data_IF_226872601489
#
_entry.id   IF_226872601489
#
_cell.length_a   1.000
_cell.length_b   1.000
_cell.length_c   1.000
_cell.angle_alpha   90.00
_cell.angle_beta   90.00
_cell.angle_gamma   90.00
#
_symmetry.space_group_name_H-M   'P 1'
#
loop_
_entity.id
_entity.type
_entity.pdbx_description
1 polymer ?
#
# COMPACT_ATOMS: atom_id res chain seq x y z
N UNK A 1 -35.63 -60.88 -32.01
CA UNK A 1 -36.20 -59.88 -32.50
C UNK A 1 -36.09 -58.50 -32.04
N UNK A 2 -34.86 -57.97 -32.25
CA UNK A 2 -34.48 -56.07 -32.40
C UNK A 2 -34.10 -56.27 -31.44
N UNK A 3 -32.49 -55.75 -31.32
CA UNK A 3 -32.13 -55.25 -30.49
C UNK A 3 -31.56 -53.95 -30.34
N UNK A 4 -31.87 -52.87 -30.05
CA UNK A 4 -31.47 -51.61 -29.97
C UNK A 4 -30.47 -51.34 -29.01
N UNK A 5 -29.35 -50.78 -29.12
CA UNK A 5 -28.08 -50.40 -29.22
C UNK A 5 -28.38 -48.80 -28.19
N UNK A 6 -28.14 -48.66 -26.91
CA UNK A 6 -27.89 -47.53 -26.22
C UNK A 6 -26.34 -47.23 -26.10
N UNK A 7 -26.04 -45.90 -26.59
CA UNK A 7 -24.99 -45.12 -27.20
C UNK A 7 -24.80 -44.63 -25.93
N UNK A 8 -23.68 -44.57 -24.76
CA UNK A 8 -23.93 -43.52 -24.33
C UNK A 8 -22.41 -42.78 -24.24
N UNK A 9 -22.66 -41.66 -25.36
CA UNK A 9 -21.84 -40.22 -25.72
C UNK A 9 -20.73 -39.99 -24.06
N UNK A 10 -19.76 -39.94 -24.05
CA UNK A 10 -18.71 -39.35 -22.77
C UNK A 10 -18.86 -38.56 -23.46
N UNK A 11 -19.50 -37.38 -22.27
CA UNK A 11 -19.77 -36.30 -22.37
C UNK A 11 -18.02 -35.32 -22.13
N UNK A 12 -17.77 -34.63 -22.88
CA UNK A 12 -16.05 -33.88 -22.27
C UNK A 12 -15.73 -33.32 -21.73
N UNK A 13 -14.60 -33.35 -21.52
CA UNK A 13 -14.11 -32.66 -19.92
C UNK A 13 -13.86 -31.65 -20.38
N UNK A 14 -14.35 -30.52 -19.90
CA UNK A 14 -14.55 -28.88 -19.51
C UNK A 14 -12.47 -28.70 -19.82
N UNK A 15 -12.30 -27.71 -20.62
CA UNK A 15 -11.04 -27.24 -20.62
C UNK A 15 -11.14 -26.17 -19.78
N UNK A 16 -10.20 -26.33 -18.27
CA UNK A 16 -10.33 -24.98 -17.40
C UNK A 16 -9.71 -24.13 -18.14
N UNK A 17 -10.38 -23.11 -18.40
CA UNK A 17 -10.10 -21.70 -19.06
C UNK A 17 -8.99 -21.22 -18.62
N UNK A 18 -7.57 -21.19 -18.93
CA UNK A 18 -6.46 -20.19 -17.91
C UNK A 18 -7.19 -18.82 -18.12
N UNK A 19 -6.29 -18.28 -16.81
CA UNK A 19 -7.27 -17.07 -16.21
C UNK A 19 -6.58 -16.33 -17.35
N UNK A 20 -7.47 -15.46 -17.91
CA UNK A 20 -6.99 -14.20 -18.59
C UNK A 20 -6.22 -13.24 -18.07
N UNK A 21 -5.38 -12.75 -18.39
CA UNK A 21 -4.35 -12.31 -17.60
C UNK A 21 -4.96 -11.19 -18.08
N UNK A 22 -5.66 -9.89 -17.15
CA UNK A 22 -5.98 -8.41 -17.70
C UNK A 22 -5.51 -7.95 -18.45
N UNK A 23 -5.62 -8.13 -19.56
CA UNK A 23 -5.77 -7.04 -20.92
C UNK A 23 -5.78 -5.32 -20.10
N UNK A 24 -4.41 -4.90 -19.73
CA UNK A 24 -4.40 -3.59 -19.46
C UNK A 24 -5.99 -2.56 -19.79
N UNK A 25 -6.78 -2.64 -19.40
CA UNK A 25 -7.99 -1.26 -19.32
C UNK A 25 -7.54 -0.55 -20.66
N UNK A 26 -8.46 -1.02 -22.02
CA UNK A 26 -7.73 0.23 -23.27
C UNK A 26 -7.66 1.92 -21.97
N UNK A 27 -6.46 1.92 -22.09
CA UNK A 27 -6.12 3.57 -21.49
C UNK A 27 -7.03 4.43 -22.48
N UNK A 28 -7.27 5.39 -22.20
CA UNK A 28 -8.56 6.29 -22.61
C UNK A 28 -7.94 7.40 -22.97
N UNK A 29 -7.93 7.44 -24.28
CA UNK A 29 -7.29 8.30 -25.69
C UNK A 29 -7.14 9.62 -24.77
N UNK A 30 -5.95 10.14 -25.08
CA UNK A 30 -5.42 11.78 -24.68
C UNK A 30 -6.37 12.48 -24.99
N UNK A 31 -6.65 13.97 -24.39
CA UNK A 31 -7.31 14.33 -24.66
C UNK A 31 -8.90 14.29 -24.53
N UNK A 32 -9.44 13.33 -23.78
CA UNK A 32 -10.56 13.01 -23.40
C UNK A 32 -10.67 13.08 -22.06
N UNK A 33 -12.30 13.28 -21.76
CA UNK A 33 -12.62 12.82 -20.12
C UNK A 33 -14.30 11.77 -20.62
N UNK A 34 -13.63 10.91 -19.37
CA UNK A 34 -14.80 10.30 -19.32
C UNK A 34 -15.43 9.90 -18.08
N UNK A 35 -16.76 9.47 -17.64
CA UNK A 35 -17.87 9.48 -16.48
C UNK A 35 -17.59 8.08 -15.89
N UNK A 36 -16.74 7.77 -15.18
CA UNK A 36 -16.26 6.28 -14.72
C UNK A 36 -17.37 5.94 -13.61
N UNK A 37 -17.81 6.75 -12.54
CA UNK A 37 -19.07 6.09 -11.72
C UNK A 37 -20.00 7.38 -11.41
N UNK A 38 -21.33 6.54 -11.54
CA UNK A 38 -22.56 7.89 -11.01
C UNK A 38 -22.90 7.19 -10.21
N UNK A 39 -23.32 7.35 -8.97
CA UNK A 39 -24.07 7.20 -7.84
C UNK A 39 -24.74 8.20 -6.74
N UNK A 40 -25.85 7.90 -6.43
CA UNK A 40 -26.49 9.04 -5.65
C UNK A 40 -26.05 10.50 -4.73
N UNK A 41 -25.77 11.45 -5.69
CA UNK A 41 -24.76 12.49 -4.91
C UNK A 41 -23.30 12.72 -5.32
N UNK A 42 -22.78 11.03 -6.06
CA UNK A 42 -20.89 11.48 -6.20
C UNK A 42 -20.84 11.05 -7.52
N UNK A 43 -20.22 11.78 -8.48
CA UNK A 43 -19.95 11.29 -9.52
C UNK A 43 -18.29 11.47 -9.48
N UNK A 44 -17.94 10.34 -10.09
CA UNK A 44 -15.79 9.82 -10.40
C UNK A 44 -15.91 10.19 -12.00
N UNK A 45 -15.13 10.82 -12.55
CA UNK A 45 -14.55 11.42 -13.63
C UNK A 45 -13.39 11.40 -14.00
N UNK A 46 -13.06 10.83 -15.08
CA UNK A 46 -10.93 10.78 -15.46
C UNK A 46 -11.10 11.57 -17.03
N UNK A 47 -10.22 12.65 -16.84
CA UNK A 47 -9.52 13.28 -18.04
C UNK A 47 -8.14 12.42 -17.83
N UNK A 48 -7.64 12.21 -19.72
CA UNK A 48 -6.38 11.72 -20.01
C UNK A 48 -5.85 13.24 -20.54
N UNK A 49 -4.93 13.65 -20.40
CA UNK A 49 -3.91 14.77 -20.51
C UNK A 49 -3.32 14.20 -22.11
N UNK A 50 -2.89 15.41 -22.94
CA UNK A 50 -2.10 14.61 -24.81
C UNK A 50 -0.59 14.53 -23.46
N UNK A 51 -0.34 15.09 -22.65
CA UNK A 51 1.22 14.80 -22.14
C UNK A 51 0.89 13.77 -21.38
N UNK A 52 0.01 12.58 -21.18
CA UNK A 52 0.20 11.70 -20.11
C UNK A 52 -0.46 11.80 -19.00
N UNK A 53 -0.48 13.07 -18.62
CA UNK A 53 -1.16 13.30 -16.97
C UNK A 53 -2.14 12.81 -16.60
N UNK A 54 -2.82 12.24 -15.56
CA UNK A 54 -4.30 12.04 -15.29
C UNK A 54 -4.88 12.69 -14.74
N UNK A 55 -5.60 12.88 -14.81
CA UNK A 55 -7.19 13.98 -13.53
C UNK A 55 -7.80 12.97 -13.43
N UNK A 56 -8.02 12.32 -11.95
CA UNK A 56 -9.69 11.72 -11.72
C UNK A 56 -10.45 12.73 -10.36
N UNK A 57 -11.35 12.71 -10.03
CA UNK A 57 -12.14 13.64 -9.65
C UNK A 57 -13.35 12.94 -9.28
N UNK A 58 -13.86 13.36 -8.00
CA UNK A 58 -15.07 13.09 -7.23
C UNK A 58 -15.60 13.81 -6.75
N UNK A 59 -16.69 14.18 -7.40
CA UNK A 59 -17.30 15.27 -6.61
C UNK A 59 -18.50 15.25 -5.87
N UNK A 60 -18.70 15.32 -4.67
CA UNK A 60 -19.81 14.99 -3.48
C UNK A 60 -20.29 15.93 -3.21
N UNK A 61 -21.68 16.91 -3.08
CA UNK A 61 -22.21 17.54 -3.21
C UNK A 61 -22.57 17.56 -1.42
N UNK A 62 -22.78 19.30 -0.70
CA UNK A 62 -22.96 18.42 0.33
C UNK A 62 -21.67 18.74 1.73
N UNK A 63 -20.25 18.41 1.23
CA UNK A 63 -19.17 18.23 2.13
C UNK A 63 -18.87 20.05 2.04
N UNK A 64 -17.85 20.70 2.90
CA UNK A 64 -17.45 21.94 3.14
C UNK A 64 -15.84 21.99 2.57
N UNK A 65 -15.75 20.74 2.14
CA UNK A 65 -13.80 20.46 2.13
C UNK A 65 -13.52 19.94 0.56
N UNK A 66 -12.40 20.22 0.38
CA UNK A 66 -11.75 19.68 -0.82
C UNK A 66 -10.41 18.61 -0.31
N UNK A 67 -9.74 17.62 -1.00
CA UNK A 67 -8.70 16.68 -0.93
C UNK A 67 -8.74 17.04 -2.26
N UNK A 68 -6.79 17.42 -2.16
CA UNK A 68 -5.97 17.31 -3.76
C UNK A 68 -5.04 16.23 -3.08
N UNK A 69 -4.28 15.36 -4.50
CA UNK A 69 -3.25 14.39 -3.98
C UNK A 69 -2.46 14.61 -5.56
N UNK A 70 -1.56 14.84 -5.66
CA UNK A 70 -0.61 14.53 -6.86
C UNK A 70 -0.04 12.90 -6.71
N UNK A 71 -0.51 11.64 -7.50
CA UNK A 71 0.24 10.99 -7.48
C UNK A 71 1.36 10.32 -8.06
N UNK A 72 2.54 9.95 -7.54
CA UNK A 72 3.91 9.42 -8.53
C UNK A 72 4.27 8.10 -8.12
N UNK A 73 4.02 7.81 -9.49
CA UNK A 73 4.14 6.45 -9.73
C UNK A 73 5.62 5.62 -8.95
N UNK A 74 6.35 6.30 -8.34
CA UNK A 74 7.84 6.28 -7.70
C UNK A 74 7.41 5.90 -6.34
N UNK A 75 8.12 4.89 -5.81
CA UNK A 75 8.80 4.73 -4.85
C UNK A 75 10.02 4.17 -4.24
N UNK A 76 9.99 3.81 -2.72
CA UNK A 76 11.06 3.12 -2.90
C UNK A 76 11.79 1.94 -3.44
N UNK A 77 11.07 1.05 -3.57
CA UNK A 77 11.26 -0.13 -4.49
C UNK A 77 12.15 0.63 -6.12
N UNK A 78 12.19 1.71 -6.64
CA UNK A 78 12.22 2.25 -8.03
C UNK A 78 13.97 2.81 -7.61
N UNK A 79 14.56 2.63 -6.84
CA UNK A 79 15.83 3.35 -6.13
C UNK A 79 16.66 1.92 -6.82
N UNK A 80 17.75 2.68 -6.73
CA UNK A 80 18.52 1.83 -6.76
C UNK A 80 19.65 1.52 -5.55
N UNK A 81 20.09 -0.01 -5.57
CA UNK A 81 20.74 0.20 -3.59
C UNK A 81 21.81 1.21 -3.29
N UNK A 82 22.39 1.83 -4.42
CA UNK A 82 23.28 3.11 -3.88
C UNK A 82 22.53 4.30 -3.12
N UNK A 83 21.25 4.43 -4.22
CA UNK A 83 20.44 5.80 -3.69
C UNK A 83 19.13 5.05 -2.78
N UNK A 84 19.25 3.81 -2.05
CA UNK A 84 18.46 3.80 -0.97
C UNK A 84 17.72 4.73 0.01
N UNK A 85 16.40 5.09 0.09
CA UNK A 85 15.79 6.10 0.74
C UNK A 85 15.84 7.23 0.29
N UNK A 86 15.97 7.57 -1.60
CA UNK A 86 16.32 9.01 -2.13
C UNK A 86 14.61 9.26 -2.42
N UNK A 87 13.54 8.25 -2.56
CA UNK A 87 12.43 8.91 -2.86
C UNK A 87 11.35 9.53 -1.93
N UNK A 88 12.39 9.09 -0.59
CA UNK A 88 11.71 9.79 0.94
C UNK A 88 12.45 10.86 1.29
N UNK A 89 13.89 11.17 1.14
CA UNK A 89 14.34 12.41 1.15
C UNK A 89 14.15 12.94 0.28
N UNK A 90 13.64 12.75 -1.10
CA UNK A 90 13.08 13.49 -1.67
C UNK A 90 11.66 14.31 -1.51
N UNK A 91 10.71 13.96 -0.73
CA UNK A 91 9.89 14.02 0.10
C UNK A 91 9.68 15.38 0.66
N UNK A 92 11.41 15.52 1.54
CA UNK A 92 11.30 16.43 2.42
C UNK A 92 11.64 17.54 1.87
N UNK A 93 13.04 17.35 0.64
CA UNK A 93 13.68 18.67 0.13
C UNK A 93 12.40 19.20 -0.77
N UNK A 94 10.90 18.42 -1.37
CA UNK A 94 10.37 19.18 -2.34
C UNK A 94 9.69 20.63 -1.42
N UNK A 95 9.45 19.99 -0.13
CA UNK A 95 8.52 21.02 1.00
C UNK A 95 10.08 22.17 1.16
N UNK A 96 11.30 22.32 0.39
CA UNK A 96 12.44 23.43 1.49
C UNK A 96 12.21 24.34 0.92
N UNK A 97 11.06 24.55 -0.47
CA UNK A 97 11.18 25.69 -1.37
C UNK A 97 11.50 25.63 -2.88
N UNK A 98 10.39 26.21 -3.02
CA UNK A 98 10.37 26.30 -5.19
C UNK A 98 11.19 27.56 -5.41
N UNK A 99 10.55 28.00 -6.75
CA UNK A 99 11.65 28.73 -7.58
C UNK A 99 10.04 30.70 -7.07
N UNK A 100 9.08 30.00 -7.02
CA UNK A 100 8.33 30.96 -6.95
C UNK A 100 8.12 31.25 -4.79
N UNK A 101 8.82 30.29 -4.06
CA UNK A 101 8.10 30.15 -2.51
C UNK A 101 9.26 29.85 -1.57
N UNK A 102 9.21 30.18 -0.32
CA UNK A 102 10.21 29.93 0.37
C UNK A 102 9.61 28.53 1.17
N UNK A 103 10.25 27.69 2.23
CA UNK A 103 9.92 26.73 2.67
C UNK A 103 8.59 27.91 3.80
N UNK A 104 9.01 28.51 4.34
CA UNK A 104 8.12 29.48 5.55
C UNK A 104 6.49 29.83 5.09
N UNK A 105 6.83 30.51 3.86
CA UNK A 105 6.16 31.04 2.71
C UNK A 105 5.00 29.77 2.34
N UNK A 106 5.12 28.76 2.08
CA UNK A 106 4.33 27.76 2.02
C UNK A 106 3.73 26.50 2.89
N UNK A 107 4.43 26.85 4.42
CA UNK A 107 3.53 26.82 5.17
C UNK A 107 2.65 27.80 5.84
N UNK A 108 3.13 29.01 5.91
CA UNK A 108 2.39 30.34 6.05
C UNK A 108 1.09 30.74 4.83
N UNK A 109 1.44 29.65 4.02
CA UNK A 109 0.21 30.11 3.07
C UNK A 109 -1.20 28.79 3.40
N UNK A 110 -0.34 27.67 3.83
CA UNK A 110 -1.76 26.72 4.01
C UNK A 110 -2.39 27.15 5.27
N UNK A 111 -1.31 27.24 6.15
CA UNK A 111 -2.02 27.49 7.80
C UNK A 111 -2.84 28.75 7.38
N UNK A 112 -3.05 29.77 6.95
CA UNK A 112 -3.68 30.84 6.57
C UNK A 112 -5.30 30.67 6.56
N UNK A 113 -5.37 29.36 5.91
CA UNK A 113 -6.75 28.97 5.49
C UNK A 113 -7.00 27.77 6.32
N UNK A 114 -6.43 27.87 7.20
CA UNK A 114 -6.36 26.21 8.01
C UNK A 114 -6.55 25.20 7.47
N UNK A 115 -5.91 24.91 5.99
CA UNK A 115 -5.85 23.60 5.59
C UNK A 115 -4.52 22.78 5.85
N UNK A 116 -4.35 21.83 5.47
CA UNK A 116 -3.05 20.47 5.88
C UNK A 116 -2.42 20.60 3.70
N UNK A 117 -0.88 20.63 3.92
CA UNK A 117 0.16 20.04 3.16
C UNK A 117 0.90 18.86 3.65
N UNK A 118 0.95 17.88 3.08
CA UNK A 118 2.15 17.04 3.19
C UNK A 118 2.05 16.16 2.50
N UNK A 119 2.61 15.02 2.41
CA UNK A 119 3.24 13.90 1.80
C UNK A 119 3.37 12.66 2.54
N UNK A 120 3.35 11.19 1.79
CA UNK A 120 3.96 10.34 2.54
C UNK A 120 4.61 9.36 0.98
N UNK A 121 5.53 8.54 1.07
CA UNK A 121 6.37 7.83 0.06
C UNK A 121 6.26 6.13 1.05
N UNK A 122 5.72 5.70 0.12
CA UNK A 122 5.76 4.09 0.06
C UNK A 122 6.24 3.48 -0.91
N UNK A 123 6.56 1.83 -0.76
CA UNK A 123 7.32 0.86 -1.79
C UNK A 123 7.22 0.98 -3.42
N UNK A 124 5.98 1.72 -3.48
CA UNK A 124 5.61 1.86 -5.37
C UNK A 124 5.06 3.02 -5.10
N UNK A 125 4.92 3.92 -4.69
CA UNK A 125 4.21 5.77 -5.02
C UNK A 125 4.69 6.12 -4.07
N UNK A 126 4.75 7.71 -4.15
CA UNK A 126 4.86 8.86 -3.20
C UNK A 126 3.50 9.49 -3.50
N UNK A 127 2.98 10.01 -2.71
CA UNK A 127 1.73 11.33 -3.13
C UNK A 127 1.88 12.63 -1.93
N UNK A 128 1.84 13.58 -2.46
CA UNK A 128 1.89 15.11 -2.09
C UNK A 128 0.51 15.53 -2.06
N UNK A 129 0.03 15.76 -0.88
CA UNK A 129 -1.73 16.01 -0.88
C UNK A 129 -2.06 17.17 -0.22
N UNK A 130 -3.52 17.91 -0.23
CA UNK A 130 -3.35 19.06 0.64
C UNK A 130 -5.36 18.65 1.08
N UNK A 131 -5.65 19.28 2.18
CA UNK A 131 -6.90 18.96 2.79
C UNK A 131 -7.16 20.61 2.85
N UNK A 132 -8.22 20.96 2.01
CA UNK A 132 -8.61 22.45 2.74
C UNK A 132 -10.04 22.48 2.68
N UNK A 133 -10.49 23.86 2.67
CA UNK A 133 -12.20 24.08 2.48
C UNK A 133 -12.39 24.21 0.80
N UNK A 134 -13.48 23.55 0.22
CA UNK A 134 -13.98 23.78 -0.56
C UNK A 134 -13.05 25.21 -1.67
N UNK A 135 -13.62 26.36 -0.61
CA UNK A 135 -13.34 27.50 -1.43
C UNK A 135 -11.62 28.10 -1.83
N UNK A 136 -10.63 26.96 -1.22
CA UNK A 136 -9.55 27.05 -1.40
C UNK A 136 -8.69 26.16 -2.06
N UNK A 137 -9.68 25.28 -2.38
CA UNK A 137 -9.27 24.32 -3.38
C UNK A 137 -7.88 25.03 -4.72
N UNK A 138 -8.27 26.33 -5.06
CA UNK A 138 -7.15 26.81 -5.69
C UNK A 138 -5.97 26.82 -4.91
N UNK A 139 -5.60 27.28 -4.29
CA UNK A 139 -4.17 27.22 -3.33
C UNK A 139 -3.91 26.06 -3.34
N UNK A 140 -4.79 25.02 -3.12
CA UNK A 140 -4.13 23.55 -2.36
C UNK A 140 -3.46 22.89 -4.02
N UNK A 141 -4.28 23.20 -4.98
CA UNK A 141 -3.96 22.35 -6.41
C UNK A 141 -2.66 23.67 -6.49
N UNK A 142 -2.81 24.42 -6.61
CA UNK A 142 -1.06 25.36 -6.71
C UNK A 142 0.00 25.40 -5.96
N UNK A 143 -0.48 25.12 -4.83
CA UNK A 143 0.65 24.18 -3.70
C UNK A 143 1.34 23.44 -4.20
N UNK A 144 0.57 22.09 -4.21
CA UNK A 144 0.88 20.98 -4.44
C UNK A 144 1.28 20.89 -5.72
N UNK A 145 1.13 21.32 -6.71
CA UNK A 145 1.94 21.54 -7.76
C UNK A 145 2.94 22.43 -8.08
N UNK A 146 3.09 23.32 -7.13
CA UNK A 146 4.63 23.82 -6.77
C UNK A 146 5.50 23.21 -6.28
N UNK A 147 5.33 22.39 -4.94
CA UNK A 147 6.60 21.65 -4.40
C UNK A 147 6.98 20.36 -5.50
N UNK A 148 6.06 19.93 -6.29
CA UNK A 148 6.22 18.76 -7.02
C UNK A 148 6.98 19.21 -7.96
N UNK A 149 6.63 20.47 -9.22
CA UNK A 149 7.09 20.81 -10.30
C UNK A 149 8.36 21.42 -9.96
N UNK A 150 8.48 22.59 -9.09
CA UNK A 150 9.14 23.60 -8.74
C UNK A 150 10.35 23.94 -8.10
N UNK A 151 10.49 22.39 -7.21
CA UNK A 151 11.33 22.59 -6.36
C UNK A 151 12.98 22.91 -6.16
N UNK A 152 13.58 23.28 -5.56
CA UNK A 152 14.93 23.71 -5.96
C UNK A 152 15.78 23.26 -5.62
N UNK A 153 15.97 22.35 -4.37
CA UNK A 153 16.74 20.94 -3.93
C UNK A 153 17.91 21.78 -3.85
N UNK A 154 17.97 22.82 -2.89
CA UNK A 154 19.26 23.85 -2.71
C UNK A 154 20.18 22.85 -2.19
N UNK A 155 21.60 22.81 -2.27
CA UNK A 155 22.83 22.46 -1.25
C UNK A 155 22.50 22.44 -0.48
N UNK A 156 22.00 23.78 0.46
CA UNK A 156 21.95 24.04 2.03
C UNK A 156 20.66 22.90 2.56
N UNK A 157 19.62 22.77 1.89
CA UNK A 157 18.77 22.29 2.31
C UNK A 157 18.82 20.62 2.57
N UNK A 158 19.78 20.46 1.10
CA UNK A 158 19.92 18.85 0.88
C UNK A 158 20.77 18.56 2.24
N UNK A 159 22.06 19.35 2.67
CA UNK A 159 22.68 19.04 3.97
C UNK A 159 21.84 18.75 5.20
N UNK A 160 20.89 20.22 5.40
CA UNK A 160 20.24 19.93 6.48
C UNK A 160 19.13 19.16 6.77
N UNK A 161 18.58 18.56 5.16
CA UNK A 161 17.36 16.81 5.58
C UNK A 161 17.89 15.63 5.14
N UNK A 162 19.74 16.04 4.88
CA UNK A 162 20.04 14.73 5.27
C UNK A 162 20.36 14.51 6.73
N UNK A 163 20.49 15.47 8.25
CA UNK A 163 20.63 15.52 9.68
C UNK A 163 18.99 14.74 9.81
N UNK A 164 18.41 15.21 9.12
CA UNK A 164 16.72 15.27 9.65
C UNK A 164 16.73 13.33 9.13
N UNK A 165 17.11 12.88 7.85
CA UNK A 165 16.21 12.05 7.30
C UNK A 165 17.44 10.76 8.68
N UNK A 166 18.52 10.97 8.93
CA UNK A 166 19.50 10.26 9.99
C UNK A 166 18.68 10.25 11.08
N UNK A 167 18.05 11.70 11.33
CA UNK A 167 17.13 11.15 12.94
C UNK A 167 15.89 10.50 12.20
N UNK A 168 15.53 10.28 11.83
CA UNK A 168 14.33 9.42 11.43
C UNK A 168 14.76 7.89 11.20
N UNK A 169 16.11 7.54 10.56
CA UNK A 169 15.99 6.59 10.97
C UNK A 169 16.62 5.83 12.28
N UNK A 170 17.60 6.50 13.36
CA UNK A 170 17.56 6.38 14.04
C UNK A 170 16.19 6.20 15.24
N UNK A 171 15.31 7.07 14.85
CA UNK A 171 13.85 6.93 15.55
C UNK A 171 13.11 5.85 15.33
N UNK A 172 13.21 5.09 14.02
CA UNK A 172 12.88 4.36 13.70
C UNK A 172 13.57 2.84 14.17
N UNK A 173 14.89 2.96 14.21
CA UNK A 173 15.82 2.04 15.11
C UNK A 173 15.48 1.77 16.33
N UNK A 174 14.94 2.93 16.80
CA UNK A 174 14.49 2.88 18.52
C UNK A 174 13.01 2.60 18.92
N UNK A 175 12.52 2.39 17.56
CA UNK A 175 11.08 1.59 17.75
C UNK A 175 11.03 0.03 16.88
N UNK A 176 10.70 -0.71 18.32
CA UNK A 176 11.09 -2.37 17.68
C UNK A 176 9.90 -2.77 17.14
N UNK A 177 8.35 -2.09 16.92
CA UNK A 177 8.00 -2.73 16.16
C UNK A 177 7.72 -2.17 14.17
N UNK A 178 8.75 -0.98 14.44
CA UNK A 178 8.61 -0.32 13.22
C UNK A 178 10.13 -0.78 12.45
N UNK A 179 10.93 -1.55 13.46
CA UNK A 179 12.17 -2.15 13.06
C UNK A 179 12.17 -3.94 12.58
N UNK A 180 11.16 -4.20 13.23
CA UNK A 180 10.29 -5.46 13.08
C UNK A 180 10.15 -5.56 11.90
N UNK A 181 9.00 -4.52 11.34
CA UNK A 181 8.84 -4.51 9.76
C UNK A 181 9.46 -4.38 9.06
N UNK A 182 10.52 -3.66 9.40
CA UNK A 182 11.32 -3.63 8.25
C UNK A 182 12.30 -4.99 8.41
N UNK A 183 12.79 -5.64 9.11
CA UNK A 183 13.08 -6.68 9.50
C UNK A 183 12.62 -7.95 8.87
N UNK A 184 11.21 -7.94 9.25
CA UNK A 184 10.84 -9.09 8.30
C UNK A 184 10.31 -9.09 6.89
N UNK A 185 10.20 -7.37 6.52
CA UNK A 185 10.40 -7.51 4.93
C UNK A 185 11.82 -7.86 4.49
N UNK A 186 13.05 -7.54 5.07
CA UNK A 186 14.12 -8.18 4.99
C UNK A 186 14.03 -9.69 4.39
N UNK A 187 13.63 -10.21 5.72
CA UNK A 187 13.48 -11.68 5.96
C UNK A 187 12.82 -12.33 4.53
N UNK A 188 11.83 -12.08 4.42
CA UNK A 188 10.46 -12.28 3.07
C UNK A 188 11.61 -12.32 1.31
N UNK A 189 11.74 -11.24 1.50
CA UNK A 189 12.19 -10.60 0.03
C UNK A 189 13.85 -10.45 -0.11
N UNK A 190 14.72 -10.85 1.20
CA UNK A 190 15.72 -10.56 0.90
C UNK A 190 16.80 -9.18 0.19
N UNK A 191 17.28 -9.64 -1.05
CA UNK A 191 18.49 -8.46 -1.73
C UNK A 191 16.95 -8.18 -2.87
N UNK A 192 15.82 -8.12 -2.66
CA UNK A 192 14.89 -7.89 -3.97
C UNK A 192 14.86 -6.45 -3.06
N UNK A 193 14.18 -5.39 -4.41
CA UNK A 193 14.21 -3.72 -4.00
C UNK A 193 12.81 -3.67 -2.92
N UNK A 194 11.88 -4.40 -3.00
CA UNK A 194 10.90 -4.57 -1.61
C UNK A 194 11.48 -5.09 -0.29
N UNK A 195 12.47 -5.51 -0.28
CA UNK A 195 13.12 -5.98 1.10
C UNK A 195 13.44 -4.69 1.65
N UNK A 196 14.21 -3.66 0.51
CA UNK A 196 14.90 -2.28 1.55
C UNK A 196 13.78 -1.25 2.63
N UNK A 197 14.49 -1.23 3.39
CA UNK A 197 13.66 -0.04 4.30
C UNK A 197 13.33 1.63 3.52
N UNK A 198 12.42 1.96 3.46
CA UNK A 198 11.67 3.16 2.81
C UNK A 198 12.63 3.98 3.09
N UNK A 199 12.84 4.22 4.24
CA UNK A 199 14.23 5.37 5.00
C UNK A 199 15.56 5.14 4.14
N UNK A 200 15.53 4.26 3.69
CA UNK A 200 16.91 3.43 3.25
C UNK A 200 17.53 3.03 4.83
N UNK A 201 19.17 3.03 4.29
CA UNK A 201 19.74 3.05 5.57
C UNK A 201 21.01 4.30 6.03
N UNK A 202 21.27 4.30 6.77
CA UNK A 202 22.42 5.35 7.56
C UNK A 202 23.02 5.52 6.53
N UNK A 203 24.09 4.19 6.34
CA UNK A 203 25.17 4.06 5.21
C UNK A 203 24.82 5.09 3.55
N UNK A 204 23.68 4.26 3.14
CA UNK A 204 22.91 5.17 1.55
C UNK A 204 22.60 6.48 1.67
N UNK A 205 21.80 7.00 2.90
CA UNK A 205 21.93 8.29 3.47
C UNK A 205 22.80 8.93 3.25
N UNK A 206 24.10 8.86 4.27
CA UNK A 206 25.43 9.65 3.99
C UNK A 206 26.21 9.65 3.39
N UNK A 207 26.03 8.36 2.53
CA UNK A 207 26.99 8.74 1.09
C UNK A 207 26.42 8.97 -0.22
N UNK A 208 24.86 9.33 -0.27
CA UNK A 208 24.19 10.28 -0.96
C UNK A 208 24.42 11.58 -1.79
N UNK A 209 24.57 11.29 -2.83
CA UNK A 209 25.12 12.89 -3.39
C UNK A 209 23.93 13.29 -4.29
N UNK A 210 24.07 14.45 -3.92
CA UNK A 210 23.05 15.50 -4.51
C UNK A 210 22.37 15.51 -5.83
N UNK A 211 23.63 15.31 -6.62
CA UNK A 211 23.26 15.25 -8.12
C UNK A 211 22.31 13.67 -8.66
N UNK A 212 22.96 13.19 -7.48
CA UNK A 212 22.49 11.15 -7.65
C UNK A 212 20.39 11.66 -7.29
N UNK A 213 20.34 12.25 -6.38
CA UNK A 213 19.49 12.71 -5.72
C UNK A 213 18.34 13.66 -6.86
N UNK A 214 19.02 14.48 -7.43
CA UNK A 214 18.39 15.27 -8.03
C UNK A 214 18.28 14.63 -9.85
N UNK A 215 18.76 13.58 -10.14
CA UNK A 215 18.53 13.09 -11.28
C UNK A 215 17.72 12.04 -11.14
N UNK A 216 17.48 11.63 -9.63
CA UNK A 216 16.59 10.53 -9.77
C UNK A 216 15.36 11.57 -9.59
N UNK A 217 15.10 12.82 -9.74
CA UNK A 217 13.60 13.31 -9.33
C UNK A 217 13.44 13.37 -10.72
N UNK A 218 14.47 14.39 -11.49
CA UNK A 218 14.48 14.62 -13.05
C UNK A 218 13.81 13.59 -13.81
N UNK A 219 14.45 12.12 -13.65
CA UNK A 219 14.01 10.79 -14.44
C UNK A 219 12.42 10.62 -14.49
N UNK A 220 12.53 10.23 -12.56
CA UNK A 220 11.22 9.64 -12.46
C UNK A 220 10.36 10.72 -12.32
N UNK A 221 10.18 11.98 -11.93
CA UNK A 221 8.84 12.58 -11.84
C UNK A 221 8.68 13.58 -12.93
N UNK A 222 7.54 12.43 -14.00
CA UNK A 222 7.58 12.85 -15.43
C UNK A 222 6.14 12.60 -15.55
N UNK A 223 5.55 13.85 -16.27
CA UNK A 223 3.72 13.74 -16.15
C UNK A 223 3.18 12.52 -16.68
N UNK A 224 3.47 11.43 -17.14
CA UNK A 224 3.13 10.10 -17.56
C UNK A 224 3.24 9.41 -16.72
N UNK A 225 4.14 9.42 -15.45
CA UNK A 225 3.62 8.62 -14.31
C UNK A 225 2.77 9.61 -13.24
N UNK A 226 2.17 10.79 -13.38
CA UNK A 226 1.57 11.04 -12.61
C UNK A 226 0.00 11.12 -12.54
N UNK A 227 -0.97 11.07 -11.40
CA UNK A 227 -1.94 11.11 -11.35
C UNK A 227 -2.30 12.64 -10.52
N UNK A 228 -3.39 13.47 -10.92
CA UNK A 228 -4.02 13.99 -10.10
C UNK A 228 -5.24 13.47 -9.46
N UNK A 229 -5.82 13.24 -8.17
CA UNK A 229 -6.71 13.12 -7.73
C UNK A 229 -7.27 14.23 -7.13
N UNK A 230 -8.36 14.57 -6.76
CA UNK A 230 -9.26 15.45 -6.05
C UNK A 230 -10.72 14.79 -5.88
N UNK A 231 -10.85 15.09 -4.54
CA UNK A 231 -12.59 14.62 -4.14
C UNK A 231 -13.10 15.90 -3.14
N UNK A 232 -13.93 15.95 -3.00
CA UNK A 232 -14.49 17.10 -2.19
C UNK A 232 -15.50 17.62 -3.18
N UNK A 233 -16.53 18.98 -2.47
CA UNK A 233 -17.31 19.81 -2.91
C UNK A 233 -16.48 20.95 -4.42
N UNK A 234 -16.52 19.87 -5.60
CA UNK A 234 -15.66 20.35 -6.60
C UNK A 234 -16.38 19.92 -8.13
N UNK A 235 -16.21 20.39 -8.44
CA UNK A 235 -16.47 20.74 -10.16
C UNK A 235 -15.22 20.18 -11.08
N UNK A 236 -15.36 18.61 -12.10
CA UNK A 236 -14.43 18.47 -13.07
C UNK A 236 -13.94 19.70 -13.41
N UNK A 237 -14.15 20.11 -14.53
CA UNK A 237 -14.00 21.34 -15.17
C UNK A 237 -13.59 22.82 -14.44
N UNK A 238 -13.61 22.75 -13.44
CA UNK A 238 -12.80 23.61 -12.74
C UNK A 238 -11.70 22.93 -11.88
N UNK A 239 -11.61 21.88 -11.76
CA UNK A 239 -9.90 21.01 -11.57
C UNK A 239 -9.45 21.63 -12.51
N UNK A 240 -10.22 20.68 -13.81
CA UNK A 240 -9.09 20.97 -14.84
C UNK A 240 -8.76 22.00 -15.27
N UNK A 241 -9.67 23.54 -15.01
CA UNK A 241 -8.79 24.33 -15.34
C UNK A 241 -7.48 24.99 -14.06
N UNK A 242 -7.91 24.53 -13.06
CA UNK A 242 -6.88 24.82 -11.84
C UNK A 242 -5.05 23.90 -12.51
N UNK A 243 -5.58 22.54 -12.73
CA UNK A 243 -4.29 21.72 -12.77
C UNK A 243 -3.79 22.25 -14.32
N UNK A 244 -4.46 22.28 -15.00
CA UNK A 244 -3.86 23.08 -16.33
C UNK A 244 -3.07 24.42 -16.34
N UNK A 245 -3.40 25.41 -15.14
CA UNK A 245 -2.55 26.06 -14.65
C UNK A 245 -1.30 26.01 -14.12
N UNK A 246 -1.77 25.38 -12.68
CA UNK A 246 -0.76 24.93 -12.14
C UNK A 246 0.85 24.09 -12.98
N UNK A 247 0.37 23.03 -13.88
CA UNK A 247 0.96 22.14 -14.80
C UNK A 247 1.74 23.10 -15.53
N UNK A 248 1.28 23.99 -16.40
CA UNK A 248 1.63 25.15 -17.49
C UNK A 248 2.67 24.47 -18.37
N UNK A 249 3.09 24.77 -19.16
CA UNK A 249 4.00 24.45 -20.25
C UNK A 249 4.47 23.56 -19.90
N UNK A 250 4.70 22.55 -19.17
CA UNK A 250 5.34 21.05 -19.07
C UNK A 250 3.62 20.51 -20.03
N UNK A 251 2.47 21.16 -19.85
CA UNK A 251 1.81 19.86 -20.94
C UNK A 251 2.04 19.71 -22.15
N UNK A 252 2.42 20.94 -22.66
CA UNK A 252 2.83 20.95 -24.15
C UNK A 252 3.72 19.72 -25.00
N UNK A 253 4.54 19.36 -24.07
CA UNK A 253 4.90 17.67 -24.11
C UNK A 253 4.32 17.10 -24.50
N UNK A 254 3.82 16.38 -25.61
CA UNK A 254 3.14 14.94 -25.84
C UNK A 254 4.07 13.86 -25.17
N UNK A 255 3.19 12.53 -24.65
CA UNK A 255 3.50 11.66 -23.59
C UNK A 255 2.31 10.65 -23.59
N UNK A 256 2.29 9.40 -23.67
CA UNK A 256 1.29 8.37 -22.71
C UNK A 256 1.82 7.96 -21.53
N UNK A 257 0.61 8.05 -20.82
CA UNK A 257 0.38 7.78 -19.66
C UNK A 257 0.96 6.23 -19.33
N UNK A 258 2.06 6.04 -18.04
CA UNK A 258 2.59 4.75 -18.21
C UNK A 258 2.10 3.84 -17.38
N UNK A 259 1.61 2.80 -18.09
CA UNK A 259 0.36 1.36 -17.90
C UNK A 259 1.07 1.20 -16.36
N UNK A 260 -0.31 0.85 -15.20
CA UNK A 260 0.50 0.28 -14.22
C UNK A 260 1.11 -0.87 -13.89
N UNK A 261 2.39 -0.63 -12.75
CA UNK A 261 3.18 -1.98 -12.66
C UNK A 261 2.44 -3.62 -12.74
N UNK A 262 3.01 -4.65 -12.94
CA UNK A 262 2.51 -5.39 -13.08
C UNK A 262 3.40 -6.84 -13.37
N UNK A 263 3.33 -8.03 -13.21
CA UNK A 263 4.09 -9.05 -13.55
C UNK A 263 4.96 -10.08 -12.56
N UNK A 264 5.60 -10.73 -12.31
CA UNK A 264 5.84 -11.68 -11.20
C UNK A 264 6.74 -11.34 -10.76
N UNK A 265 7.13 -11.00 -9.21
CA UNK A 265 8.54 -10.67 -8.88
C UNK A 265 9.40 -12.22 -8.67
N UNK A 266 10.73 -11.97 -8.83
CA UNK A 266 11.82 -12.72 -8.60
C UNK A 266 12.95 -12.51 -7.67
N UNK A 267 12.56 -13.16 -6.77
CA UNK A 267 13.11 -13.16 -5.01
C UNK A 267 14.23 -14.03 -5.08
N UNK A 268 15.33 -14.18 -4.91
CA UNK A 268 15.95 -15.22 -4.83
C UNK A 268 16.68 -15.12 -3.85
N UNK A 269 17.12 -14.23 -2.55
CA UNK A 269 17.83 -14.59 -1.42
C UNK A 269 17.06 -14.15 -0.50
N UNK A 270 16.13 -14.76 -0.11
CA UNK A 270 14.70 -14.58 0.93
C UNK A 270 15.37 -15.54 2.29
N UNK A 271 15.28 -14.60 3.51
CA UNK A 271 16.33 -15.59 4.42
C UNK A 271 14.96 -15.80 5.30
N UNK A 272 15.09 -17.06 6.39
CA UNK A 272 13.79 -17.34 7.37
C UNK A 272 13.50 -16.67 8.45
N UNK A 273 15.08 -16.23 9.00
CA UNK A 273 14.95 -15.68 10.07
C UNK A 273 15.88 -14.64 10.33
N UNK A 274 15.49 -13.45 10.76
CA UNK A 274 16.21 -12.08 11.15
C UNK A 274 16.03 -11.96 12.83
N UNK A 275 16.86 -11.67 13.12
CA UNK A 275 16.84 -11.59 14.66
C UNK A 275 17.85 -10.20 15.11
N UNK A 276 17.10 -9.03 15.63
CA UNK A 276 17.69 -8.12 16.00
C UNK A 276 17.43 -7.78 17.73
N UNK A 277 18.60 -7.96 18.08
CA UNK A 277 18.96 -8.23 20.36
C UNK A 277 18.88 -6.75 20.43
N UNK A 278 17.75 -6.61 20.83
CA UNK A 278 17.61 -5.27 21.59
C UNK A 278 16.84 -5.59 23.09
N UNK A 279 17.46 -4.41 23.88
CA UNK A 279 17.08 -5.14 25.31
C UNK A 279 15.78 -4.33 25.91
N UNK A 280 15.05 -4.81 25.23
CA UNK A 280 13.20 -4.56 25.19
C UNK A 280 12.47 -4.98 26.22
N UNK A 281 11.16 -4.16 27.04
CA UNK A 281 10.75 -4.89 27.70
C UNK A 281 10.03 -6.46 27.28
N UNK A 282 9.42 -6.31 26.01
CA UNK A 282 8.87 -7.51 25.40
C UNK A 282 9.61 -7.79 24.06
N UNK A 283 9.22 -9.03 24.00
CA UNK A 283 9.95 -9.61 22.32
C UNK A 283 8.54 -9.24 20.97
N UNK A 284 8.99 -8.95 20.30
CA UNK A 284 8.38 -8.41 19.27
C UNK A 284 8.90 -9.23 18.25
N UNK A 285 7.23 -9.78 17.62
CA UNK A 285 7.81 -11.38 16.66
C UNK A 285 6.51 -10.88 15.52
N UNK A 286 7.31 -10.75 14.35
CA UNK A 286 6.69 -10.99 12.72
C UNK A 286 6.98 -11.94 12.29
N UNK A 287 6.01 -12.99 11.78
CA UNK A 287 5.41 -14.52 10.76
C UNK A 287 4.67 -13.93 9.70
N UNK A 288 5.37 -14.69 8.84
CA UNK A 288 4.58 -14.70 7.52
C UNK A 288 5.22 -15.17 6.32
N UNK A 289 4.02 -15.37 5.23
CA UNK A 289 4.59 -15.82 3.92
C UNK A 289 4.67 -14.67 2.96
N UNK A 290 4.56 -15.09 1.57
CA UNK A 290 4.18 -14.19 0.46
C UNK A 290 3.00 -14.31 -0.06
N UNK A 291 2.13 -12.91 -0.12
CA UNK A 291 0.66 -13.42 -0.55
C UNK A 291 0.38 -13.65 -1.46
N UNK A 292 -0.80 -13.02 -1.98
CA UNK A 292 -0.79 -12.00 -3.82
C UNK A 292 -0.43 -10.87 -3.97
N UNK A 293 -0.47 -11.28 -5.12
CA UNK A 293 -0.27 -9.65 -5.70
C UNK A 293 -1.44 -9.04 -6.07
N UNK A 294 -1.62 -7.13 -6.25
CA UNK A 294 -2.75 -7.00 -6.10
C UNK A 294 -3.54 -6.96 -7.24
N UNK A 295 -3.18 -7.65 -8.44
CA UNK A 295 -3.66 -7.97 -9.76
C UNK A 295 -4.52 -9.31 -9.72
N UNK A 296 -4.28 -9.99 -7.89
CA UNK A 296 -5.12 -11.21 -8.27
C UNK A 296 -6.84 -10.97 -8.14
N UNK A 297 -7.73 -11.77 -8.84
CA UNK A 297 -8.68 -11.33 -7.89
C UNK A 297 -9.14 -11.79 -6.96
N UNK A 298 -8.40 -13.04 -6.46
CA UNK A 298 -8.35 -13.33 -5.14
C UNK A 298 -8.10 -12.57 -3.96
N UNK A 299 -7.79 -11.31 -4.23
CA UNK A 299 -7.49 -10.43 -3.07
C UNK A 299 -8.57 -9.69 -2.45
N UNK A 300 -10.17 -10.54 -2.96
CA UNK A 300 -11.25 -9.72 -1.89
C UNK A 300 -11.12 -11.40 -0.90
N UNK A 301 -10.97 -12.37 -1.11
CA UNK A 301 -10.75 -13.36 -0.44
C UNK A 301 -9.65 -13.35 0.73
N UNK A 302 -8.67 -13.08 0.46
CA UNK A 302 -7.45 -12.84 0.94
C UNK A 302 -8.02 -11.63 2.01
N UNK A 303 -8.53 -10.59 1.97
CA UNK A 303 -8.88 -9.67 2.72
C UNK A 303 -9.82 -10.33 4.21
N UNK A 304 -10.62 -11.13 3.30
CA UNK A 304 -11.72 -11.36 4.13
C UNK A 304 -10.71 -12.26 4.80
N UNK A 305 -10.31 -13.36 5.10
CA UNK A 305 -9.24 -13.97 5.38
C UNK A 305 -8.60 -13.94 6.53
N UNK A 306 -7.89 -12.06 6.38
CA UNK A 306 -7.21 -11.48 7.36
C UNK A 306 -8.18 -10.59 7.97
N UNK A 307 -8.78 -10.44 7.79
CA UNK A 307 -9.65 -9.50 8.98
C UNK A 307 -10.75 -10.44 9.46
N UNK A 308 -10.86 -11.97 9.26
CA UNK A 308 -11.30 -13.38 10.24
C UNK A 308 -9.93 -13.70 10.90
N UNK A 309 -8.73 -13.72 10.23
CA UNK A 309 -7.80 -14.33 11.20
C UNK A 309 -7.21 -12.80 12.47
N UNK A 310 -7.15 -12.13 12.20
CA UNK A 310 -6.16 -11.28 12.91
C UNK A 310 -6.99 -9.80 12.61
N UNK A 311 -7.82 -9.29 12.13
CA UNK A 311 -8.18 -8.10 11.74
C UNK A 311 -8.80 -7.32 12.84
N UNK A 312 -9.68 -7.70 14.48
CA UNK A 312 -10.09 -6.99 15.03
C UNK A 312 -10.26 -7.95 16.09
N UNK A 313 -11.09 -7.38 17.35
CA UNK A 313 -11.07 -8.32 18.67
C UNK A 313 -11.58 -9.68 18.49
N UNK A 314 -12.70 -9.91 17.56
CA UNK A 314 -13.41 -11.18 17.43
C UNK A 314 -12.65 -12.25 16.26
N UNK A 315 -11.44 -11.90 15.93
CA UNK A 315 -10.69 -12.64 14.98
C UNK A 315 -10.26 -13.63 16.18
N UNK A 316 -9.62 -14.86 15.15
CA UNK A 316 -9.01 -16.15 15.88
C UNK A 316 -7.98 -15.84 16.56
N UNK A 317 -6.57 -15.05 16.14
CA UNK A 317 -5.85 -14.99 16.69
C UNK A 317 -5.97 -14.21 17.90
N UNK A 318 -6.69 -13.00 17.73
CA UNK A 318 -7.00 -12.32 19.16
C UNK A 318 -8.03 -12.86 20.45
N UNK A 319 -8.50 -13.68 19.73
CA UNK A 319 -9.26 -14.51 20.81
C UNK A 319 -8.46 -15.77 21.05
N UNK A 320 -7.46 -16.46 20.48
CA UNK A 320 -6.70 -17.61 21.06
C UNK A 320 -5.33 -17.00 21.78
N UNK A 321 -4.47 -15.81 21.48
CA UNK A 321 -3.83 -15.32 21.61
C UNK A 321 -4.17 -14.91 22.88
N UNK A 322 -4.93 -12.87 22.52
CA UNK A 322 -5.00 -12.35 24.16
C UNK A 322 -5.66 -12.60 24.51
N UNK A 323 -7.03 -12.73 24.19
CA UNK A 323 -8.41 -13.01 25.17
C UNK A 323 -8.20 -14.62 26.25
N UNK A 324 -7.78 -15.35 25.52
CA UNK A 324 -8.47 -16.88 25.85
C UNK A 324 -6.98 -17.37 26.94
N UNK A 325 -5.53 -16.54 26.84
CA UNK A 325 -4.63 -17.10 27.25
C UNK A 325 -3.70 -15.89 27.94
N UNK A 326 -4.00 -14.87 27.09
CA UNK A 326 -3.26 -13.54 28.01
C UNK A 326 -1.40 -13.63 27.64
N UNK A 327 -1.18 -14.08 26.43
CA UNK A 327 -0.22 -14.00 26.01
C UNK A 327 0.74 -12.95 25.89
N UNK A 328 -0.05 -12.61 24.79
CA UNK A 328 0.44 -10.56 24.07
C UNK A 328 -0.88 -9.69 24.21
N UNK A 329 -0.73 -8.76 24.26
CA UNK A 329 -1.66 -7.53 24.57
C UNK A 329 -1.46 -7.00 23.20
N UNK A 330 -0.72 -7.21 22.09
CA UNK A 330 -1.19 -7.01 20.84
C UNK A 330 -0.71 -8.24 19.67
N UNK A 331 -1.76 -8.05 19.12
CA UNK A 331 -1.87 -9.60 18.15
C UNK A 331 -2.71 -9.10 17.30
N UNK A 332 -2.39 -9.19 16.06
CA UNK A 332 -3.38 -8.64 14.29
C UNK A 332 -2.03 -9.63 13.08
N UNK A 333 -3.06 -9.79 11.95
CA UNK A 333 -2.31 -10.56 10.57
C UNK A 333 -2.89 -8.89 9.96
N UNK A 334 -2.02 -9.12 8.76
CA UNK A 334 -1.73 -7.71 7.75
C UNK A 334 -1.44 -8.10 6.17
N UNK A 335 -2.01 -7.70 5.57
CA UNK A 335 -1.57 -7.87 4.11
C UNK A 335 -1.15 -6.68 3.13
N UNK A 336 -0.10 -7.19 2.64
CA UNK A 336 0.81 -6.06 1.27
C UNK A 336 0.65 -6.33 -0.06
N UNK A 337 -0.12 -5.71 -0.48
CA UNK A 337 -0.81 -5.82 -1.96
C UNK A 337 0.28 -5.30 -2.96
N UNK A 338 1.37 -5.63 -3.81
CA UNK A 338 2.26 -5.14 -4.85
C UNK A 338 1.99 -5.16 -5.96
N UNK A 339 2.74 -4.89 -6.31
CA UNK A 339 2.22 -4.64 -8.45
C UNK A 339 2.21 -6.49 -8.35
N UNK A 340 3.06 -7.10 -8.17
CA UNK A 340 3.59 -8.54 -8.33
C UNK A 340 4.23 -9.62 -7.87
N UNK A 341 3.51 -9.09 -6.20
CA UNK A 341 4.00 -10.07 -5.23
C UNK A 341 3.32 -9.76 -3.92
N UNK A 342 2.95 -9.92 -2.73
CA UNK A 342 2.59 -10.04 -1.87
C UNK A 342 3.00 -10.15 -0.63
N UNK A 343 2.42 -9.63 0.46
CA UNK A 343 2.61 -10.60 1.86
C UNK A 343 1.06 -10.88 2.86
N UNK A 344 1.17 -11.90 3.38
CA UNK A 344 0.35 -12.37 5.01
C UNK A 344 1.20 -12.27 6.02
N UNK A 345 0.80 -11.80 7.14
CA UNK A 345 1.71 -11.76 8.00
C UNK A 345 1.04 -11.96 9.09
N UNK A 346 1.34 -12.29 10.33
CA UNK A 346 1.26 -11.78 11.70
C UNK A 346 2.08 -11.56 12.37
N UNK A 347 2.19 -10.29 13.53
CA UNK A 347 2.75 -10.03 14.79
C UNK A 347 2.28 -10.17 15.65
N UNK A 348 2.71 -10.23 16.57
CA UNK A 348 2.44 -10.43 18.18
C UNK A 348 4.00 -10.00 18.97
N UNK A 349 3.49 -9.15 20.45
CA UNK A 349 4.25 -8.43 21.60
C UNK A 349 3.89 -8.88 22.34
N UNK A 350 4.88 -9.63 23.09
CA UNK A 350 5.02 -10.40 24.26
C UNK A 350 5.65 -10.48 25.32
N UNK A 351 5.47 -10.88 26.55
CA UNK A 351 6.64 -10.94 27.60
C UNK A 351 7.87 -11.93 26.93
N UNK A 352 9.22 -11.67 26.92
CA UNK A 352 10.29 -12.60 26.14
C UNK A 352 10.27 -14.25 26.65
N UNK A 353 9.97 -14.39 27.64
CA UNK A 353 9.80 -16.05 28.27
C UNK A 353 8.58 -16.51 27.76
N UNK A 354 7.43 -15.48 27.27
CA UNK A 354 6.05 -15.98 26.19
C UNK A 354 6.42 -16.46 25.18
N UNK A 355 7.68 -16.08 24.29
CA UNK A 355 7.52 -16.03 23.04
C UNK A 355 7.17 -17.23 22.78
N UNK A 356 7.93 -18.46 23.28
CA UNK A 356 8.08 -19.56 22.61
C UNK A 356 6.41 -20.02 22.96
N UNK A 357 5.60 -19.92 23.76
CA UNK A 357 3.94 -20.07 23.87
C UNK A 357 3.24 -19.26 22.66
N UNK A 358 3.68 -18.16 22.43
CA UNK A 358 2.96 -17.24 21.49
C UNK A 358 3.15 -17.87 20.06
N UNK A 359 3.87 -17.91 19.90
CA UNK A 359 4.64 -18.53 18.47
C UNK A 359 3.87 -20.08 18.04
N UNK A 360 3.82 -21.10 19.23
CA UNK A 360 3.22 -22.01 19.11
C UNK A 360 1.55 -21.99 19.07
N UNK A 361 1.20 -20.85 19.72
CA UNK A 361 -0.37 -20.52 19.55
C UNK A 361 -0.53 -20.06 18.13
N UNK A 362 -0.15 -19.32 17.94
CA UNK A 362 -0.16 -18.55 15.96
C UNK A 362 -0.14 -19.65 15.70
N UNK A 363 1.05 -20.62 15.16
CA UNK A 363 1.21 -21.88 14.39
C UNK A 363 -0.21 -23.12 14.87
N UNK A 364 -0.67 -23.08 15.81
CA UNK A 364 -1.69 -23.91 16.22
C UNK A 364 -3.17 -23.10 15.39
N UNK A 365 -3.18 -22.37 15.37
CA UNK A 365 -3.86 -21.41 14.72
C UNK A 365 -4.15 -21.11 13.01
N UNK A 366 -2.80 -21.07 12.54
CA UNK A 366 -2.65 -21.16 11.20
C UNK A 366 -3.18 -22.33 10.69
N UNK A 367 -2.44 -23.42 11.56
CA UNK A 367 -2.50 -24.82 10.90
C UNK A 367 -4.10 -25.00 11.11
N UNK A 368 -4.82 -24.76 12.17
CA UNK A 368 -6.09 -25.35 12.02
C UNK A 368 -7.21 -24.57 10.80
N UNK A 369 -6.73 -23.34 10.80
CA UNK A 369 -7.16 -22.33 9.58
C UNK A 369 -6.83 -23.22 8.14
N UNK A 370 -5.67 -23.36 7.76
CA UNK A 370 -5.17 -24.57 7.24
C UNK A 370 -6.11 -25.80 6.98
N UNK A 371 -6.23 -26.57 7.73
CA UNK A 371 -6.84 -27.95 7.57
C UNK A 371 -8.62 -27.84 8.04
N UNK A 372 -8.94 -27.23 8.52
CA UNK A 372 -10.61 -26.97 8.87
C UNK A 372 -10.90 -25.36 7.57
N UNK A 373 -10.17 -24.41 7.67
CA UNK A 373 -10.99 -23.70 7.16
C UNK A 373 -11.60 -22.25 8.11
N UNK A 374 -12.58 -21.20 7.88
CA UNK A 374 -12.60 -20.80 9.12
C UNK A 374 -14.54 -21.12 8.66
N UNK A 375 -14.96 -20.83 10.11
CA UNK A 375 -16.78 -21.00 9.94
C UNK A 375 -17.21 -19.72 9.21
N UNK A 376 -19.09 -20.04 8.87
CA UNK A 376 -19.34 -19.49 8.28
C UNK A 376 -19.90 -17.81 9.11
N UNK A 377 -19.64 -18.03 10.16
CA UNK A 377 -19.85 -17.06 11.07
C UNK A 377 -18.49 -15.95 11.16
N UNK A 378 -17.03 -16.64 10.88
CA UNK A 378 -16.10 -15.94 10.93
C UNK A 378 -15.96 -14.98 9.91
N UNK A 379 -16.20 -15.96 9.03
CA UNK A 379 -16.13 -15.30 7.05
C UNK A 379 -17.17 -14.50 7.23
N UNK A 380 -18.14 -14.39 7.71
CA UNK A 380 -19.25 -12.91 8.11
C UNK A 380 -18.95 -11.80 8.84
N UNK A 381 -18.13 -12.41 9.70
CA UNK A 381 -17.78 -10.84 10.70
C UNK A 381 -16.66 -10.33 9.82
N UNK A 382 -15.81 -11.00 9.28
CA UNK A 382 -14.46 -10.59 8.66
C UNK A 382 -15.20 -9.67 7.34
N UNK A 383 -16.63 -9.97 6.76
CA UNK A 383 -16.92 -9.33 5.79
C UNK A 383 -17.84 -8.51 6.05
N UNK A 384 -18.12 -8.47 6.95
CA UNK A 384 -18.93 -7.43 7.76
C UNK A 384 -18.02 -6.16 8.11
N UNK A 385 -16.66 -6.51 8.64
CA UNK A 385 -15.83 -5.49 9.28
C UNK A 385 -14.95 -4.65 8.23
N UNK A 386 -14.64 -5.55 6.74
CA UNK A 386 -14.17 -4.78 5.53
C UNK A 386 -15.57 -3.98 4.83
N UNK A 387 -16.60 -4.43 4.90
CA UNK A 387 -17.93 -3.35 4.64
C UNK A 387 -17.93 -1.70 5.40
N UNK A 388 -17.76 -2.20 6.59
CA UNK A 388 -17.70 -1.29 7.43
C UNK A 388 -16.44 -0.25 7.18
N UNK A 389 -15.07 -0.91 7.34
CA UNK A 389 -14.16 0.01 7.00
C UNK A 389 -14.63 0.57 5.91
N UNK A 390 -14.56 0.14 5.02
CA UNK A 390 -15.13 1.09 3.65
C UNK A 390 -16.04 1.87 3.21
N UNK A 391 -17.21 1.79 4.28
CA UNK A 391 -18.40 2.60 3.55
C UNK A 391 -17.80 3.82 4.95
N UNK A 392 -17.23 3.47 6.02
CA UNK A 392 -16.82 4.75 7.19
C UNK A 392 -16.06 5.45 6.60
N UNK A 393 -14.76 4.87 6.37
CA UNK A 393 -13.94 5.87 5.75
C UNK A 393 -13.98 6.47 4.38
N UNK A 394 -14.99 6.36 3.67
CA UNK A 394 -15.67 7.18 2.78
C UNK A 394 -16.43 8.37 3.03
N UNK A 395 -16.56 8.85 4.22
CA UNK A 395 -17.38 9.84 5.15
C UNK A 395 -16.00 10.86 4.49
N UNK A 396 -14.88 10.27 4.72
CA UNK A 396 -13.85 11.56 4.74
C UNK A 396 -13.26 11.96 3.08
N UNK A 397 -13.17 13.00 2.53
CA UNK A 397 -12.64 13.74 1.26
C UNK A 397 -10.88 13.16 0.98
N UNK A 398 -10.07 13.14 2.16
CA UNK A 398 -8.38 12.50 2.14
C UNK A 398 -8.60 10.92 1.19
N UNK A 399 -9.60 10.23 2.13
CA UNK A 399 -9.81 8.65 2.19
C UNK A 399 -10.03 8.54 0.82
N UNK A 400 -11.61 9.30 -0.19
CA UNK A 400 -11.79 9.44 -1.02
C UNK A 400 -10.97 9.95 -1.98
N UNK A 401 -10.18 10.44 -2.27
CA UNK A 401 -9.29 11.24 -2.77
C UNK A 401 -7.76 10.18 -3.25
N UNK A 402 -7.86 9.81 -1.59
CA UNK A 402 -6.86 8.81 -1.80
C UNK A 402 -7.36 7.22 -3.06
N UNK A 403 -8.52 6.81 -2.66
CA UNK A 403 -9.25 5.79 -3.54
C UNK A 403 -9.02 5.44 -4.55
N UNK A 404 -9.34 7.02 -5.36
CA UNK A 404 -9.20 7.02 -6.86
C UNK A 404 -8.18 7.44 -7.24
N UNK A 405 -7.35 8.27 -6.72
CA UNK A 405 -6.01 8.27 -7.24
C UNK A 405 -5.48 6.72 -6.69
N UNK A 406 -5.07 5.93 -5.89
CA UNK A 406 -4.64 4.87 -5.28
C UNK A 406 -4.95 3.67 -6.90
N UNK A 407 -6.10 3.39 -7.49
CA UNK A 407 -7.01 2.58 -7.96
C UNK A 407 -6.81 3.05 -9.43
N UNK A 408 -6.51 4.56 -9.69
CA UNK A 408 -5.96 4.81 -10.96
C UNK A 408 -4.54 4.87 -11.38
N UNK A 409 -3.47 5.05 -10.03
CA UNK A 409 -2.25 4.64 -10.58
C UNK A 409 -2.03 3.19 -10.19
N UNK A 410 -2.63 1.97 -9.76
CA UNK A 410 -1.96 0.72 -9.53
C UNK A 410 -2.87 -0.17 -10.13
N UNK A 411 -4.26 0.33 -10.91
CA UNK A 411 -4.73 -0.84 -11.83
C UNK A 411 -5.42 -0.11 -13.19
N UNK A 412 -4.98 1.49 -13.12
CA UNK A 412 -5.69 2.12 -14.36
C UNK A 412 -7.50 1.95 -14.49
N UNK A 413 -8.02 1.86 -13.89
CA UNK A 413 -9.06 1.49 -13.59
C UNK A 413 -10.19 1.98 -11.90
N UNK A 414 -11.04 2.17 -12.33
CA UNK A 414 -11.80 2.42 -11.54
C UNK A 414 -12.86 1.35 -10.49
N UNK A 415 -12.73 1.00 -10.06
CA UNK A 415 -13.73 -0.23 -9.17
C UNK A 415 -15.06 0.33 -7.74
N UNK A 416 -15.83 0.88 -8.52
CA UNK A 416 -17.01 1.30 -7.75
C UNK A 416 -17.45 1.32 -6.00
N UNK A 417 -17.86 2.07 -5.54
CA UNK A 417 -17.53 0.82 -3.99
C UNK A 417 -19.40 0.21 -4.27
N UNK A 418 -19.82 -0.11 -4.80
CA UNK A 418 -20.63 -0.86 -4.73
C UNK A 418 -20.05 -2.07 -5.69
N UNK A 419 -19.67 -2.02 -6.44
CA UNK A 419 -18.88 -2.82 -7.04
C UNK A 419 -17.71 -3.84 -6.34
N UNK A 420 -17.13 -3.14 -5.24
CA UNK A 420 -16.33 -3.74 -4.26
C UNK A 420 -17.26 -4.53 -2.98
N UNK A 421 -17.65 -3.56 -2.52
CA UNK A 421 -18.45 -4.38 -1.40
C UNK A 421 -19.76 -5.65 -2.57
N UNK A 422 -20.17 -5.38 -3.36
CA UNK A 422 -20.45 -6.73 -4.30
C UNK A 422 -19.57 -8.18 -4.32
N UNK A 423 -18.12 -7.63 -4.37
CA UNK A 423 -16.86 -8.62 -4.20
C UNK A 423 -16.47 -9.42 -3.48
N UNK A 424 -16.88 -8.50 -1.80
CA UNK A 424 -16.51 -9.01 -0.79
C UNK A 424 -17.87 -9.82 -0.14
N UNK A 425 -18.89 -9.27 -0.67
CA UNK A 425 -20.66 -10.04 -0.41
C UNK A 425 -20.12 -11.48 -0.70
N UNK A 426 -19.66 -11.48 -2.44
CA UNK A 426 -19.85 -12.66 -2.79
C UNK A 426 -18.40 -13.63 -1.96
N UNK A 427 -18.07 -13.60 -1.46
CA UNK A 427 -16.26 -14.55 -0.98
C UNK A 427 -17.08 -15.75 -0.29
N UNK A 428 -16.88 -16.64 -0.27
CA UNK A 428 -17.93 -17.68 0.31
C UNK A 428 -16.19 -18.17 1.53
N UNK A 429 -17.01 -19.20 2.57
CA UNK A 429 -16.44 -19.64 3.26
C UNK A 429 -15.31 -21.04 2.37
N UNK A 430 -15.90 -21.67 1.60
CA UNK A 430 -15.11 -22.72 0.67
C UNK A 430 -13.53 -21.70 -0.17
N UNK A 431 -13.96 -20.66 -0.57
CA UNK A 431 -12.69 -20.01 -1.10
C UNK A 431 -11.85 -19.69 -0.33
N UNK A 432 -12.17 -18.87 0.79
CA UNK A 432 -11.68 -19.01 1.82
C UNK A 432 -10.81 -19.91 2.67
N UNK A 433 -11.41 -20.94 2.61
CA UNK A 433 -10.56 -22.34 3.33
C UNK A 433 -9.67 -22.79 1.81
N UNK A 434 -10.04 -22.73 1.01
CA UNK A 434 -9.14 -23.12 -0.55
C UNK A 434 -7.92 -21.99 -0.51
N UNK A 435 -7.52 -20.87 -0.41
CA UNK A 435 -6.85 -19.65 -0.33
C UNK A 435 -6.36 -19.76 0.80
N UNK A 436 -6.68 -19.83 1.65
CA UNK A 436 -5.99 -20.50 3.41
C UNK A 436 -5.14 -21.39 3.27
N UNK A 437 -5.15 -22.74 2.66
CA UNK A 437 -4.59 -23.85 2.61
C UNK A 437 -3.91 -23.75 1.24
N UNK A 438 -3.58 -22.77 0.92
CA UNK A 438 -2.77 -22.89 -0.93
C UNK A 438 -1.41 -21.63 0.14
N UNK A 439 -2.03 -20.67 0.71
CA UNK A 439 -1.04 -19.40 1.46
C UNK A 439 0.05 -20.35 2.58
N UNK A 440 -1.32 -20.84 3.71
CA UNK A 440 -0.10 -21.53 4.70
C UNK A 440 0.72 -22.89 4.29
N UNK A 441 0.85 -23.24 3.37
CA UNK A 441 2.12 -23.68 2.87
C UNK A 441 3.15 -23.53 2.30
N UNK A 442 3.02 -22.02 1.75
CA UNK A 442 4.11 -21.44 1.68
C UNK A 442 5.33 -21.49 2.03
N UNK A 443 6.51 -21.04 2.16
CA UNK A 443 7.55 -20.81 2.66
C UNK A 443 7.44 -19.71 4.08
N UNK A 444 7.93 -19.98 5.03
CA UNK A 444 7.45 -18.61 6.22
C UNK A 444 8.62 -18.00 6.41
N UNK A 445 8.79 -17.29 6.69
CA UNK A 445 9.60 -15.91 6.95
C UNK A 445 9.30 -15.24 8.23
N UNK A 446 10.70 -15.17 9.31
CA UNK A 446 10.18 -14.39 10.57
C UNK A 446 11.21 -13.72 10.83
N UNK A 447 10.78 -12.50 11.43
CA UNK A 447 11.73 -11.47 12.22
C UNK A 447 11.62 -11.34 14.09
N UNK A 448 12.20 -11.73 14.35
CA UNK A 448 12.08 -11.16 16.05
C UNK A 448 12.95 -9.96 16.48
N UNK A 449 12.34 -8.99 17.42
CA UNK A 449 12.96 -7.93 17.86
C UNK A 449 13.06 -8.10 19.12
N UNK A 450 14.11 -8.29 20.40
CA UNK A 450 14.07 -8.38 21.41
C UNK A 450 15.45 -8.76 21.86
N UNK A 451 15.50 -9.67 23.24
CA UNK A 451 16.95 -9.15 24.53
C UNK A 451 16.84 -10.81 23.94
N UNK A 452 17.67 -11.24 22.93
CA UNK A 452 18.33 -12.62 22.60
C UNK A 452 19.64 -12.13 21.69
N UNK A 453 20.33 -12.83 22.15
CA UNK A 453 22.25 -12.21 21.66
C UNK A 453 21.93 -13.37 20.48
N UNK A 454 21.72 -14.43 20.03
CA UNK A 454 21.88 -15.21 18.97
C UNK A 454 20.35 -15.76 18.26
N UNK A 455 20.08 -16.05 17.54
CA UNK A 455 18.96 -16.79 16.90
C UNK A 455 18.78 -18.08 17.55
N UNK A 456 19.85 -18.92 17.88
CA UNK A 456 20.20 -19.92 18.41
C UNK A 456 18.94 -20.01 19.92
N UNK A 457 19.06 -19.06 20.41
CA UNK A 457 18.30 -18.24 21.67
C UNK A 457 17.07 -18.10 21.88
N UNK A 458 16.85 -18.34 20.77
CA UNK A 458 15.69 -17.92 20.56
C UNK A 458 14.48 -19.67 20.46
N UNK A 459 13.42 -19.74 21.27
CA UNK A 459 12.49 -20.37 21.70
C UNK A 459 12.16 -21.88 20.30
N UNK A 460 12.61 -22.95 20.73
CA UNK A 460 12.46 -24.07 19.76
C UNK A 460 11.40 -23.67 18.76
N UNK A 461 10.06 -23.46 19.62
CA UNK A 461 8.31 -22.93 18.90
C UNK A 461 8.92 -21.45 17.48
N UNK A 462 9.50 -21.15 17.97
CA UNK A 462 10.12 -20.18 16.69
C UNK A 462 10.46 -20.56 15.25
N UNK A 463 11.45 -21.65 15.82
CA UNK A 463 11.90 -22.57 14.71
C UNK A 463 11.60 -23.08 13.79
N UNK A 464 9.84 -23.44 14.97
CA UNK A 464 9.28 -24.66 14.35
C UNK A 464 8.05 -24.39 13.14
N UNK A 465 7.97 -22.86 13.44
CA UNK A 465 7.49 -21.96 12.68
C UNK A 465 7.46 -21.99 11.02
N UNK A 466 9.02 -21.52 11.17
CA UNK A 466 9.65 -21.61 9.93
C UNK A 466 10.31 -22.59 9.21
N UNK A 467 9.93 -23.90 9.91
CA UNK A 467 10.81 -25.02 9.38
C UNK A 467 9.68 -25.47 8.03
#
# INVERSE_FOLDING_TARGET
MSTTDNNVTAAGASTRGRPRTGTPGHLQRPGSTRVLEMSAGSEVRRSMLPSGLRVITERIPGVRSASVGLWVQVGSRDERPEVAGAAHYLEHLLFKGTSRRTAAAIAEEIDAVGGELNAFTAKEHTCYYAHVLDEDLPLAVDLVADVVFEALCGPRDFETERGVVLEEIAMRDDDPEDLLHDAFIEALFGGHALGRPVLGTEKSIQDMDRDALYSFYRKRYTLPRMVFSVAGNIEHTHVMRLVRKAVGDRLSREGSAVAPRAGRARIADARKLVLHTDDTEQAHMMLGMRGLDRHDERRFVLNVLNAAIGGGMSSRLFQEVRERRGLAYQVYSSVGLYADTGTFAVYAGCQPDRLGETAGVIREVLVDVARGGLSDAEVGRGKGQLRGALVLGLEDTSSRMSRIGKSELNYGDHLSVEATLARIDAVTSDEVALLARELLRRPVAAAVVGPYDHADDLPDQVHEVIA
#
